data_IF_143554248276
#
_entry.id   IF_143554248276
#
_cell.length_a   1.000
_cell.length_b   1.000
_cell.length_c   1.000
_cell.angle_alpha   90.00
_cell.angle_beta   90.00
_cell.angle_gamma   90.00
#
_symmetry.space_group_name_H-M   'P 1'
#
loop_
_entity.id
_entity.type
_entity.pdbx_description
1 polymer ?
#
# COMPACT_ATOMS: atom_id res chain seq x y z
N UNK A 1 -22.40 -3.93 20.10
CA UNK A 1 -21.49 -4.19 19.03
C UNK A 1 -21.03 -5.38 18.95
N UNK A 2 -21.41 -6.00 17.77
CA UNK A 2 -20.74 -7.27 16.95
C UNK A 2 -19.42 -7.12 17.39
N UNK A 3 -19.05 -8.72 17.99
CA UNK A 3 -17.40 -8.23 17.97
C UNK A 3 -16.62 -8.43 17.27
N UNK A 4 -17.45 -9.09 15.62
CA UNK A 4 -16.35 -9.23 14.31
C UNK A 4 -16.20 -7.76 14.21
N UNK A 5 -16.70 -6.44 14.11
CA UNK A 5 -17.16 -5.58 13.89
C UNK A 5 -15.50 -4.51 14.10
N UNK A 6 -14.29 -3.60 13.26
CA UNK A 6 -13.50 -3.09 13.62
C UNK A 6 -14.32 -1.61 13.56
N UNK A 7 -13.76 -0.69 14.47
CA UNK A 7 -14.13 0.86 14.08
C UNK A 7 -12.70 1.62 13.78
N UNK A 8 -12.85 1.66 12.77
CA UNK A 8 -11.82 2.92 12.16
C UNK A 8 -11.91 4.14 12.23
N UNK A 9 -11.31 5.12 12.76
CA UNK A 9 -11.32 6.50 12.94
C UNK A 9 -9.77 7.15 11.97
N UNK A 10 -10.05 8.22 11.27
CA UNK A 10 -9.30 8.28 10.06
C UNK A 10 -9.62 9.89 10.42
N UNK A 11 -7.93 10.58 9.94
CA UNK A 11 -8.17 12.05 9.75
C UNK A 11 -8.67 12.60 8.42
N UNK A 12 -9.69 13.97 8.79
CA UNK A 12 -10.35 14.85 7.78
C UNK A 12 -9.92 15.18 6.95
N UNK A 13 -8.72 14.46 6.28
CA UNK A 13 -8.06 15.31 5.00
C UNK A 13 -7.85 13.99 4.09
N UNK A 14 -7.84 13.96 2.88
CA UNK A 14 -7.36 12.73 1.53
C UNK A 14 -8.43 11.39 2.09
N UNK A 15 -9.62 12.10 2.14
CA UNK A 15 -11.22 11.08 2.73
C UNK A 15 -10.80 9.73 1.63
N UNK A 16 -10.13 10.00 0.53
CA UNK A 16 -11.08 9.08 -0.84
C UNK A 16 -9.46 8.17 -0.84
N UNK A 17 -8.79 8.80 -0.87
CA UNK A 17 -7.73 7.61 -0.55
C UNK A 17 -7.72 7.17 0.44
N UNK A 18 -7.56 7.85 1.59
CA UNK A 18 -7.34 6.73 3.04
C UNK A 18 -9.10 5.77 2.95
N UNK A 19 -10.15 6.30 2.42
CA UNK A 19 -10.97 4.82 2.27
C UNK A 19 -10.63 3.83 1.15
N UNK A 20 -10.20 4.48 0.10
CA UNK A 20 -8.92 3.34 -0.43
C UNK A 20 -7.92 2.12 0.03
N UNK A 21 -7.60 2.47 0.67
CA UNK A 21 -6.52 1.73 1.40
C UNK A 21 -7.38 1.27 2.60
N UNK A 22 -8.32 1.63 3.53
CA UNK A 22 -8.93 0.95 4.11
C UNK A 22 -9.77 -0.40 3.42
N UNK A 23 -10.35 0.13 1.96
CA UNK A 23 -10.99 -0.89 1.44
C UNK A 23 -9.89 -1.97 1.26
N UNK A 24 -8.72 -1.83 0.86
CA UNK A 24 -7.92 -2.86 0.33
C UNK A 24 -7.43 -3.50 2.12
N UNK A 25 -6.91 -2.99 2.50
CA UNK A 25 -6.20 -3.23 3.84
C UNK A 25 -7.71 -4.54 4.66
N UNK A 26 -8.68 -3.98 4.85
CA UNK A 26 -9.56 -4.68 5.91
C UNK A 26 -10.51 -5.30 4.54
N UNK A 27 -11.28 -4.50 4.01
CA UNK A 27 -11.67 -5.49 2.76
C UNK A 27 -11.57 -6.40 2.18
N UNK A 28 -10.30 -6.41 1.50
CA UNK A 28 -9.75 -7.00 0.02
C UNK A 28 -8.94 -8.41 0.54
N UNK A 29 -7.83 -7.73 1.88
CA UNK A 29 -6.64 -8.35 2.31
C UNK A 29 -6.93 -9.33 3.70
N UNK A 30 -7.27 -8.78 4.53
CA UNK A 30 -8.12 -9.23 5.95
C UNK A 30 -9.43 -10.01 5.88
N UNK A 31 -9.90 -9.27 4.97
CA UNK A 31 -11.68 -9.67 4.97
C UNK A 31 -12.60 -9.24 6.23
N UNK A 32 -12.11 -8.51 6.67
CA UNK A 32 -12.70 -8.08 7.93
C UNK A 32 -14.01 -6.85 8.04
N UNK A 33 -14.58 -7.17 8.16
CA UNK A 33 -16.01 -6.10 8.46
C UNK A 33 -15.68 -4.84 9.21
N UNK A 34 -15.51 -3.63 8.72
CA UNK A 34 -15.43 -2.44 9.31
C UNK A 34 -16.26 -1.29 9.51
N UNK A 35 -16.19 -0.16 10.09
CA UNK A 35 -17.04 1.31 10.16
C UNK A 35 -16.01 1.68 10.13
N UNK A 36 -15.94 3.28 9.66
CA UNK A 36 -15.19 3.91 9.29
C UNK A 36 -15.49 5.43 9.92
N UNK A 37 -15.06 6.20 11.01
CA UNK A 37 -15.55 7.38 11.29
C UNK A 37 -14.23 8.61 10.79
N UNK A 38 -14.99 9.55 10.30
CA UNK A 38 -14.44 10.44 9.84
C UNK A 38 -14.02 11.77 11.42
N UNK A 39 -12.66 11.97 11.95
CA UNK A 39 -12.86 12.64 13.00
C UNK A 39 -12.20 14.19 12.52
N UNK A 40 -13.12 15.61 12.80
CA UNK A 40 -12.72 16.93 12.69
C UNK A 40 -11.56 17.35 13.65
N UNK A 41 -10.67 17.13 14.68
CA UNK A 41 -10.16 17.38 15.32
C UNK A 41 -8.84 17.20 14.97
N UNK A 42 -7.72 18.10 15.14
CA UNK A 42 -6.29 17.54 13.99
C UNK A 42 -5.52 16.24 14.84
N UNK A 43 -6.06 15.62 14.17
CA UNK A 43 -5.57 14.53 14.82
C UNK A 43 -4.64 13.86 13.41
N UNK A 44 -3.31 13.88 13.79
CA UNK A 44 -2.82 12.75 12.56
C UNK A 44 -2.28 11.60 12.78
N UNK A 45 -2.93 11.16 13.36
CA UNK A 45 -3.42 8.95 13.23
C UNK A 45 -4.39 9.13 12.92
N UNK A 46 -4.83 7.28 12.59
CA UNK A 46 -5.77 6.16 12.53
C UNK A 46 -5.55 5.93 13.79
N UNK A 47 -6.59 5.82 14.37
CA UNK A 47 -7.36 4.56 15.20
C UNK A 47 -8.35 3.56 15.32
N UNK A 48 -7.42 2.15 14.96
CA UNK A 48 -8.59 1.37 15.01
C UNK A 48 -8.71 0.31 16.33
N UNK A 49 -10.21 0.12 16.32
CA UNK A 49 -10.37 0.11 17.87
C UNK A 49 -11.13 -1.44 17.49
N UNK A 50 -11.29 -2.36 18.32
CA UNK A 50 -11.59 -3.40 18.75
C UNK A 50 -12.03 -3.75 19.89
N UNK A 51 -13.00 -4.99 20.01
CA UNK A 51 -13.70 -5.34 21.78
C UNK A 51 -13.75 -4.49 22.39
N UNK A 52 -14.36 -3.52 21.95
CA UNK A 52 -14.62 -1.93 23.05
C UNK A 52 -13.57 -1.59 23.92
N UNK A 53 -12.14 -2.07 24.10
CA UNK A 53 -11.31 -1.68 25.34
C UNK A 53 -9.74 -1.47 24.56
N UNK A 54 -9.62 -1.80 23.09
CA UNK A 54 -8.57 -2.21 22.66
C UNK A 54 -8.15 -1.24 21.61
N UNK A 55 -6.91 -0.68 21.30
CA UNK A 55 -6.96 0.25 20.22
C UNK A 55 -5.28 0.05 19.25
N UNK A 56 -5.27 0.09 18.36
CA UNK A 56 -4.01 0.22 17.15
C UNK A 56 -3.83 1.86 17.21
N UNK A 57 -2.92 2.31 16.99
CA UNK A 57 -2.52 4.20 17.06
C UNK A 57 -1.66 3.92 15.87
N UNK A 58 -1.65 4.56 14.88
CA UNK A 58 -0.67 4.47 14.33
C UNK A 58 -0.61 5.91 13.50
N UNK A 59 0.66 6.56 13.50
CA UNK A 59 0.68 8.08 13.36
C UNK A 59 0.70 8.25 11.89
N UNK A 60 0.45 9.03 11.24
CA UNK A 60 -0.28 9.81 10.17
C UNK A 60 0.89 10.45 9.79
N UNK A 61 2.22 9.65 9.77
CA UNK A 61 3.70 10.47 9.18
C UNK A 61 3.64 10.78 7.58
N UNK A 62 2.78 10.74 6.67
CA UNK A 62 2.78 11.45 5.38
C UNK A 62 1.20 12.18 5.17
N UNK A 63 0.00 11.75 4.87
CA UNK A 63 -1.11 12.91 4.71
C UNK A 63 -1.34 14.41 5.68
N UNK A 64 -0.43 13.59 7.08
CA UNK A 64 -0.84 15.12 7.63
C UNK A 64 0.30 16.05 7.61
N UNK A 65 1.02 15.82 6.38
CA UNK A 65 2.11 17.02 5.81
C UNK A 65 1.33 17.50 4.38
N UNK A 66 0.21 16.70 4.06
CA UNK A 66 -0.29 17.28 2.47
C UNK A 66 -2.00 17.07 2.89
N UNK A 67 -2.41 18.02 3.63
CA UNK A 67 -4.08 18.15 3.82
C UNK A 67 -4.73 18.36 2.76
N UNK A 68 -4.27 19.08 2.05
CA UNK A 68 -4.96 19.48 0.26
C UNK A 68 -4.56 18.27 -0.20
N UNK A 69 -6.06 18.21 -1.15
CA UNK A 69 -6.14 17.00 -1.74
C UNK A 69 -5.48 17.03 -3.33
N UNK A 70 -4.50 15.94 -3.45
CA UNK A 70 -3.58 15.64 -4.49
C UNK A 70 -1.83 16.74 -4.39
N UNK A 71 -1.59 17.05 -2.99
CA UNK A 71 -0.97 18.03 -3.04
C UNK A 71 0.44 17.16 -2.80
N UNK A 72 0.32 15.98 -2.27
CA UNK A 72 1.48 15.13 -2.38
C UNK A 72 2.05 14.52 -3.95
N UNK A 73 1.45 15.61 -4.89
CA UNK A 73 1.74 14.63 -6.47
C UNK A 73 2.75 15.31 -6.37
N UNK A 74 4.16 15.31 -6.21
CA UNK A 74 5.32 16.13 -6.20
C UNK A 74 6.11 15.61 -5.71
N UNK A 75 7.57 15.87 -6.35
CA UNK A 75 8.60 15.03 -6.19
C UNK A 75 9.28 15.06 -4.93
N UNK A 76 9.18 16.40 -4.16
CA UNK A 76 8.86 16.63 -2.70
C UNK A 76 8.54 15.36 -1.85
N UNK A 77 7.49 14.74 -2.33
CA UNK A 77 6.91 13.73 -1.54
C UNK A 77 7.06 12.56 -1.79
N UNK A 78 8.07 12.47 -2.34
CA UNK A 78 8.99 10.69 -2.47
C UNK A 78 9.67 11.22 -1.25
N UNK A 79 9.91 9.68 -0.21
CA UNK A 79 10.40 9.64 0.58
C UNK A 79 12.15 9.71 0.45
N UNK A 80 12.92 10.20 0.91
CA UNK A 80 13.91 10.01 0.63
C UNK A 80 15.36 9.51 1.09
N UNK A 81 14.71 8.77 2.01
CA UNK A 81 15.46 7.53 3.02
C UNK A 81 14.32 6.17 2.89
N UNK A 82 15.13 5.19 3.23
CA UNK A 82 14.18 4.51 3.06
C UNK A 82 15.08 3.68 4.77
N UNK A 83 14.91 3.44 5.97
CA UNK A 83 15.56 2.62 7.13
C UNK A 83 14.84 1.03 7.36
N UNK A 84 15.63 0.00 7.72
CA UNK A 84 15.51 -1.47 7.69
C UNK A 84 15.29 -1.46 9.15
N UNK A 85 13.81 -1.43 9.79
CA UNK A 85 13.69 -1.81 11.27
C UNK A 85 13.74 -3.45 11.70
N UNK A 86 13.96 -3.67 12.80
CA UNK A 86 14.14 -4.77 13.19
C UNK A 86 13.14 -5.27 14.33
N UNK A 87 11.69 -5.70 14.28
CA UNK A 87 11.13 -6.26 15.52
C UNK A 87 10.22 -7.43 14.93
N UNK A 88 10.33 -8.12 16.40
CA UNK A 88 9.16 -9.25 16.30
C UNK A 88 7.81 -9.16 15.71
N UNK A 89 7.20 -8.11 15.69
CA UNK A 89 5.74 -8.11 14.86
C UNK A 89 5.74 -8.14 13.47
N UNK A 90 7.24 -8.00 13.00
CA UNK A 90 7.05 -7.99 11.19
C UNK A 90 7.29 -9.50 10.99
N UNK A 91 7.06 -10.06 9.77
CA UNK A 91 6.74 -11.45 9.25
C UNK A 91 7.68 -11.42 8.86
N UNK A 92 9.10 -10.84 8.00
CA UNK A 92 10.38 -10.79 7.46
C UNK A 92 11.21 -10.12 8.98
N UNK A 93 12.46 -10.68 9.08
CA UNK A 93 13.29 -10.35 9.84
C UNK A 93 13.46 -8.85 9.95
N UNK A 94 13.54 -8.06 9.01
CA UNK A 94 13.40 -6.08 9.09
C UNK A 94 12.49 -6.29 8.50
N UNK A 95 11.67 -4.45 8.33
CA UNK A 95 11.03 -3.70 7.42
C UNK A 95 11.66 -2.65 6.74
N UNK A 96 11.73 -2.23 5.42
CA UNK A 96 12.26 -1.13 5.04
C UNK A 96 10.59 0.27 5.23
N UNK A 97 10.92 1.31 5.91
CA UNK A 97 10.33 2.23 6.58
C UNK A 97 10.72 3.18 6.02
N UNK A 98 9.52 3.84 4.85
CA UNK A 98 9.67 5.31 4.46
C UNK A 98 9.01 6.50 4.75
N UNK A 99 7.92 6.15 6.02
CA UNK A 99 7.31 6.95 6.11
C UNK A 99 7.25 6.99 7.90
N UNK A 100 7.75 7.60 8.44
CA UNK A 100 7.71 7.02 10.60
C UNK A 100 8.94 7.51 10.40
N UNK A 101 9.48 7.03 11.92
CA UNK A 101 11.18 6.87 12.62
C UNK A 101 10.93 5.35 12.88
N UNK A 102 10.03 4.78 13.09
CA UNK A 102 10.16 3.15 13.33
C UNK A 102 10.10 2.78 14.37
N UNK A 103 9.50 3.47 15.62
CA UNK A 103 8.81 3.51 17.06
C UNK A 103 7.88 2.51 16.83
N UNK A 104 7.90 1.64 17.43
CA UNK A 104 6.83 0.84 18.32
C UNK A 104 6.77 0.28 19.97
N UNK A 105 5.63 1.06 20.70
CA UNK A 105 5.14 1.11 21.62
C UNK A 105 3.79 -0.34 22.08
N UNK A 106 4.34 -1.19 22.65
CA UNK A 106 3.32 -2.32 23.03
C UNK A 106 2.96 -2.04 24.99
N UNK A 107 1.32 -1.82 24.63
CA UNK A 107 1.07 -1.56 25.73
C UNK A 107 -0.22 -2.76 26.36
N UNK A 108 -0.30 -2.68 27.43
CA UNK A 108 -1.60 -4.00 27.81
C UNK A 108 -3.05 -4.03 27.08
N UNK A 109 -3.31 -2.71 26.36
CA UNK A 109 -4.83 -2.02 26.03
C UNK A 109 -4.20 -1.65 24.77
N UNK A 110 -3.39 -1.49 24.12
CA UNK A 110 -2.80 -0.66 22.95
C UNK A 110 -1.86 -0.76 21.94
N UNK A 111 -1.48 -0.69 21.11
CA UNK A 111 -0.08 -1.21 20.29
C UNK A 111 -0.08 0.80 19.88
N UNK A 112 0.98 1.59 19.61
CA UNK A 112 1.18 2.66 19.45
C UNK A 112 2.54 2.67 18.46
N UNK A 113 2.46 2.83 16.62
CA UNK A 113 3.45 2.92 16.37
C UNK A 113 3.80 4.05 15.14
N UNK A 114 5.09 4.63 14.97
CA UNK A 114 4.60 5.52 14.22
C UNK A 114 4.95 5.42 12.63
N UNK A 115 5.45 3.89 12.41
CA UNK A 115 5.40 3.43 11.19
C UNK A 115 4.08 3.26 10.16
N UNK A 116 4.16 4.66 9.46
CA UNK A 116 2.89 4.51 8.94
C UNK A 116 2.67 3.62 7.31
N UNK A 117 1.89 2.66 8.12
CA UNK A 117 1.37 1.48 7.33
C UNK A 117 0.44 2.24 6.17
N UNK A 118 -0.30 3.03 6.20
CA UNK A 118 -1.11 3.49 5.71
C UNK A 118 -0.57 4.19 4.00
N UNK A 119 0.28 5.26 3.84
CA UNK A 119 0.67 5.57 3.56
C UNK A 119 2.05 5.14 2.53
N UNK A 120 2.19 4.03 3.54
CA UNK A 120 3.41 3.07 2.92
C UNK A 120 2.77 2.11 1.86
N UNK A 121 1.77 1.86 2.31
CA UNK A 121 0.67 0.58 1.28
C UNK A 121 0.05 1.76 -0.09
N UNK A 122 -0.17 2.67 0.58
CA UNK A 122 -0.66 3.84 -0.79
C UNK A 122 0.80 3.98 -1.56
N UNK A 123 1.55 4.41 -1.18
CA UNK A 123 2.82 4.71 -2.00
C UNK A 123 3.29 3.88 -3.46
N UNK A 124 3.19 2.17 -2.48
CA UNK A 124 3.36 0.97 -2.99
C UNK A 124 2.48 0.43 -3.98
N UNK A 125 0.81 0.55 -4.06
CA UNK A 125 -0.16 0.71 -4.78
C UNK A 125 -0.25 1.41 -5.88
N UNK A 126 -0.25 3.01 -5.58
CA UNK A 126 -0.43 3.82 -6.86
C UNK A 126 0.89 4.35 -7.62
N UNK A 127 2.01 3.83 -7.34
CA UNK A 127 3.81 4.18 -7.35
C UNK A 127 3.55 5.44 -7.90
N UNK A 128 2.60 6.86 -7.09
CA UNK A 128 2.89 7.61 -7.42
C UNK A 128 4.05 8.66 -7.86
N UNK A 129 5.54 7.79 -7.61
CA UNK A 129 6.91 8.15 -8.19
C UNK A 129 6.72 8.06 -9.57
N UNK A 130 6.42 7.10 -10.00
CA UNK A 130 6.28 7.05 -11.81
C UNK A 130 5.25 7.88 -12.65
N UNK A 131 4.36 8.81 -11.68
CA UNK A 131 3.74 9.75 -12.28
C UNK A 131 4.72 11.10 -11.91
N UNK A 132 5.26 11.35 -10.62
CA UNK A 132 5.98 12.62 -10.32
C UNK A 132 7.28 12.89 -11.53
N UNK A 133 7.96 11.68 -11.62
CA UNK A 133 9.08 11.31 -12.17
C UNK A 133 9.05 12.39 -13.65
N UNK A 134 10.16 12.92 -14.20
CA UNK A 134 10.39 13.59 -15.27
C UNK A 134 11.37 12.32 -16.27
N UNK A 135 12.28 11.34 -15.56
CA UNK A 135 13.03 10.31 -15.92
C UNK A 135 12.29 9.13 -16.43
N UNK A 136 12.60 9.15 -17.90
CA UNK A 136 11.61 8.19 -18.78
C UNK A 136 12.98 7.44 -19.39
N UNK A 137 13.02 6.36 -19.60
CA UNK A 137 13.54 5.55 -20.57
C UNK A 137 13.40 5.87 -22.15
N UNK A 138 13.86 4.99 -23.75
CA UNK A 138 13.69 4.83 -24.34
C UNK A 138 12.57 4.66 -25.49
N UNK A 139 11.47 4.07 -24.15
CA UNK A 139 10.13 3.71 -24.28
C UNK A 139 9.43 5.13 -24.06
N UNK A 140 9.84 5.85 -23.33
CA UNK A 140 8.69 7.06 -22.51
C UNK A 140 8.18 6.52 -21.49
N UNK A 141 8.78 5.31 -20.80
CA UNK A 141 8.66 4.81 -19.43
C UNK A 141 9.30 4.94 -18.45
N UNK A 142 8.59 4.95 -16.95
CA UNK A 142 9.56 4.93 -15.90
C UNK A 142 10.48 3.94 -15.77
N UNK A 143 11.54 4.23 -15.74
CA UNK A 143 12.66 3.19 -15.37
C UNK A 143 12.59 2.33 -14.15
N UNK A 144 12.77 1.06 -14.00
CA UNK A 144 12.42 0.71 -12.72
C UNK A 144 13.28 0.45 -11.98
N UNK A 145 14.61 1.06 -12.58
CA UNK A 145 15.90 1.93 -11.06
C UNK A 145 15.93 3.00 -10.76
N UNK A 146 14.92 3.75 -11.19
CA UNK A 146 14.77 5.21 -10.71
C UNK A 146 13.57 5.05 -9.29
N UNK A 147 13.20 3.37 -9.89
CA UNK A 147 11.86 3.50 -8.25
C UNK A 147 12.85 2.97 -6.54
N UNK A 148 12.24 3.69 -5.73
CA UNK A 148 12.64 3.65 -4.41
C UNK A 148 12.78 2.06 -3.98
N UNK A 149 12.06 1.05 -4.56
CA UNK A 149 12.05 -0.43 -4.49
C UNK A 149 13.82 -1.03 -5.49
N UNK A 150 14.06 -0.10 -5.98
CA UNK A 150 15.33 -0.61 -6.90
C UNK A 150 16.25 0.13 -5.98
N UNK A 151 16.54 1.32 -5.56
CA UNK A 151 17.80 2.14 -4.96
C UNK A 151 17.62 1.44 -4.00
N UNK A 152 16.45 0.91 -2.72
CA UNK A 152 16.79 0.45 -1.41
C UNK A 152 16.87 -0.61 -1.58
N UNK A 153 17.32 -1.77 -2.54
CA UNK A 153 17.20 -3.34 -2.94
C UNK A 153 15.88 -3.93 -1.96
N UNK A 154 14.71 -3.43 -2.50
CA UNK A 154 13.51 -4.42 -1.87
C UNK A 154 12.29 -4.74 -2.86
N UNK A 155 13.20 -4.48 -4.23
CA UNK A 155 12.44 -4.65 -5.37
C UNK A 155 11.20 -6.48 -5.51
N UNK A 156 12.42 -7.60 -4.80
CA UNK A 156 11.43 -8.74 -4.98
C UNK A 156 10.76 -8.97 -3.64
N UNK A 157 10.57 -8.21 -2.61
CA UNK A 157 9.69 -8.08 -1.67
C UNK A 157 8.25 -7.93 -1.87
N UNK A 158 7.44 -8.31 -1.43
CA UNK A 158 5.83 -8.03 -1.02
C UNK A 158 5.35 -7.04 0.13
N UNK A 159 5.91 -6.12 -0.17
CA UNK A 159 6.07 -5.03 0.78
C UNK A 159 4.71 -4.67 1.70
N UNK A 160 3.60 -4.43 0.39
CA UNK A 160 2.06 -4.50 0.81
C UNK A 160 2.08 -5.42 1.69
N UNK A 161 1.89 -6.62 1.42
CA UNK A 161 1.78 -7.50 2.17
C UNK A 161 2.49 -7.79 3.77
N UNK A 162 3.69 -7.70 3.92
CA UNK A 162 4.88 -7.27 4.91
C UNK A 162 3.85 -6.49 5.78
N UNK A 163 3.75 -5.21 5.59
CA UNK A 163 2.75 -4.27 5.96
C UNK A 163 1.45 -4.70 6.48
N UNK A 164 0.71 -5.21 6.08
CA UNK A 164 -0.86 -6.29 5.90
C UNK A 164 -0.24 -6.95 6.94
N UNK A 165 0.49 -8.25 7.26
CA UNK A 165 0.43 -9.00 8.40
C UNK A 165 1.52 -8.34 9.70
N UNK A 166 2.13 -7.00 9.50
CA UNK A 166 2.74 -6.49 10.43
C UNK A 166 1.42 -6.03 11.26
N UNK A 167 0.19 -5.32 10.49
CA UNK A 167 -1.17 -4.73 11.02
C UNK A 167 -1.64 -6.29 11.68
N UNK A 168 -1.92 -7.15 10.82
CA UNK A 168 -2.49 -8.39 11.56
C UNK A 168 -2.05 -9.16 12.88
N UNK A 169 -0.62 -8.96 12.77
CA UNK A 169 0.05 -9.18 14.10
C UNK A 169 0.16 -7.85 15.44
N UNK A 170 -0.16 -7.40 14.96
CA UNK A 170 -0.59 -6.01 16.11
C UNK A 170 -1.91 -6.49 16.52
N UNK A 171 -2.88 -6.93 15.76
CA UNK A 171 -4.13 -7.05 16.00
C UNK A 171 -4.40 -8.58 16.59
N UNK A 172 -3.24 -9.49 16.52
CA UNK A 172 -3.38 -10.71 17.15
C UNK A 172 -2.92 -10.91 18.20
N UNK A 173 -1.75 -9.90 18.77
CA UNK A 173 -0.67 -9.69 19.74
C UNK A 173 -2.14 -9.14 21.37
N UNK A 174 -3.04 -7.53 20.68
CA UNK A 174 -3.83 -7.35 21.40
C UNK A 174 -5.12 -8.45 21.63
N UNK A 175 -4.87 -9.13 20.76
CA UNK A 175 -6.23 -10.63 21.28
C UNK A 175 -7.39 -10.46 20.48
N UNK A 176 -7.34 -9.89 18.75
CA UNK A 176 -8.11 -9.54 17.97
C UNK A 176 -8.49 -11.59 17.58
N UNK A 177 -9.95 -11.68 17.81
CA UNK A 177 -9.97 -13.28 17.47
C UNK A 177 -10.96 -14.06 15.94
N UNK A 178 -10.64 -12.46 15.12
CA UNK A 178 -10.67 -13.17 13.77
C UNK A 178 -9.73 -13.93 13.41
N UNK A 179 -9.92 -14.66 12.18
CA UNK A 179 -9.00 -15.13 11.74
C UNK A 179 -8.48 -15.04 10.66
N UNK A 180 -6.99 -14.88 10.04
CA UNK A 180 -6.87 -14.82 9.25
C UNK A 180 -7.48 -15.09 7.66
N UNK A 181 -7.70 -14.21 7.33
CA UNK A 181 -8.00 -15.05 5.55
C UNK A 181 -6.92 -15.80 5.25
N UNK A 182 -6.90 -16.66 4.26
CA UNK A 182 -5.94 -17.36 3.08
C UNK A 182 -6.17 -17.13 2.26
N UNK A 183 -5.54 -16.36 1.24
CA UNK A 183 -6.08 -16.32 -0.19
C UNK A 183 -5.97 -17.71 -0.44
N UNK A 184 -6.25 -18.20 -1.57
CA UNK A 184 -6.07 -19.24 -2.27
C UNK A 184 -5.33 -18.81 -3.94
N UNK A 185 -4.25 -19.17 -3.89
CA UNK A 185 -3.46 -19.02 -5.53
C UNK A 185 -4.67 -19.67 -6.46
N UNK A 186 -4.36 -18.74 -7.10
CA UNK A 186 -5.27 -19.04 -8.64
C UNK A 186 -4.32 -18.68 -10.38
N UNK A 187 -4.25 -19.69 -10.65
CA UNK A 187 -3.38 -18.93 -12.07
C UNK A 187 -4.87 -18.27 -12.84
N UNK A 188 -4.49 -17.13 -13.25
CA UNK A 188 -5.14 -16.38 -13.91
C UNK A 188 -4.02 -15.78 -15.40
N UNK A 189 -4.39 -16.85 -16.58
CA UNK A 189 -3.64 -16.38 -17.66
C UNK A 189 -4.41 -15.43 -18.43
N UNK A 190 -3.66 -14.13 -18.29
CA UNK A 190 -3.70 -13.42 -19.45
C UNK A 190 -2.85 -13.09 -20.90
N UNK A 191 -3.56 -13.10 -21.76
CA UNK A 191 -2.54 -12.77 -22.80
C UNK A 191 -2.98 -11.69 -23.22
N UNK A 192 -1.41 -10.64 -23.37
CA UNK A 192 -1.64 -9.39 -23.87
C UNK A 192 -1.73 -9.83 -25.54
N UNK A 193 -2.81 -8.72 -26.38
CA UNK A 193 -3.19 -9.12 -27.87
C UNK A 193 -2.90 -7.68 -28.42
N UNK A 194 -1.15 -7.58 -29.15
CA UNK A 194 -0.74 -6.30 -29.63
C UNK A 194 -1.86 -5.75 -30.67
N UNK A 195 -2.06 -7.47 -31.25
CA UNK A 195 -2.55 -7.34 -32.87
C UNK A 195 -4.04 -8.21 -33.17
N UNK A 196 -4.85 -8.02 -32.79
CA UNK A 196 -5.94 -9.24 -33.03
C UNK A 196 -6.19 -9.35 -34.23
N UNK A 197 -5.59 -8.80 -35.01
CA UNK A 197 -6.12 -9.28 -36.33
C UNK A 197 -4.74 -8.88 -37.71
N UNK A 198 -3.93 -9.94 -37.25
CA UNK A 198 -2.09 -9.33 -37.96
C UNK A 198 -2.94 -9.86 -39.39
N UNK A 199 -3.15 -10.90 -39.13
CA UNK A 199 -3.34 -11.52 -41.02
C UNK A 199 -5.18 -11.46 -41.64
N UNK A 200 -5.50 -10.56 -41.62
CA UNK A 200 -7.05 -10.61 -41.83
C UNK A 200 -7.39 -10.50 -42.87
N UNK A 201 -6.60 -10.58 -44.30
CA UNK A 201 -6.91 -11.06 -45.32
C UNK A 201 -5.24 -10.87 -46.22
N UNK A 202 -5.26 -11.30 -47.71
CA UNK A 202 -3.84 -12.01 -48.23
C UNK A 202 -3.33 -10.01 -48.50
N UNK A 203 -3.64 -8.91 -48.60
CA UNK A 203 -2.86 -7.78 -48.58
C UNK A 203 -2.41 -7.73 -47.20
N UNK A 204 -2.95 -7.87 -46.24
CA UNK A 204 -2.20 -7.03 -44.61
C UNK A 204 -1.31 -8.16 -44.64
N UNK A 205 -1.32 -9.60 -44.99
CA UNK A 205 -0.26 -10.75 -45.19
C UNK A 205 0.93 -10.30 -45.71
N UNK A 206 0.97 -9.71 -47.59
CA UNK A 206 1.76 -9.29 -47.83
C UNK A 206 2.51 -8.02 -47.32
N UNK A 207 1.76 -7.25 -46.47
CA UNK A 207 2.12 -6.11 -46.34
C UNK A 207 3.12 -5.96 -44.76
N UNK A 208 2.51 -6.98 -44.47
CA UNK A 208 3.43 -7.41 -42.87
C UNK A 208 5.07 -8.42 -44.01
N UNK A 209 4.44 -9.58 -44.19
CA UNK A 209 5.96 -10.00 -44.46
C UNK A 209 6.72 -9.08 -45.40
N UNK A 210 6.99 -8.26 -46.39
CA UNK A 210 7.59 -7.24 -47.05
C UNK A 210 8.01 -6.29 -45.89
N UNK A 211 7.23 -5.63 -44.71
CA UNK A 211 7.76 -4.73 -44.04
C UNK A 211 8.79 -5.43 -43.03
N UNK A 212 8.96 -6.61 -42.83
CA UNK A 212 10.10 -7.10 -41.70
C UNK A 212 11.53 -7.70 -42.63
N UNK A 213 11.14 -7.21 -44.01
CA UNK A 213 12.45 -7.05 -45.29
C UNK A 213 13.59 -5.59 -45.28
N UNK A 214 12.76 -4.94 -44.89
CA UNK A 214 13.12 -3.31 -44.79
C UNK A 214 13.87 -3.14 -43.31
#
# INVERSE_FOLDING_TARGET
MDEKMLTIVIPKNNIKERKYLLDIVFGQFLKITYNVKVFDNNISEYRIFFNNKKSIIIKDSFFSLYPVSLSYLKKSAIPENVNYILNPLFSEKDLPVFFGEGDIAVEENRIITDIDIFSTIFFMLTRWEEYVSKDKDQHGRFPHTESLAYKYNFIHRPIVNEYIEFLWNMLVLLGCKHKRYKHKFSILLTHDVDHTLRYLNFKMLFVRLAGDIV
#
